data_IF_860744247097
#
_entry.id   IF_860744247097
#
_cell.length_a   1.000
_cell.length_b   1.000
_cell.length_c   1.000
_cell.angle_alpha   90.00
_cell.angle_beta   90.00
_cell.angle_gamma   90.00
#
_symmetry.space_group_name_H-M   'P 1'
#
loop_
_entity.id
_entity.type
_entity.pdbx_description
1 polymer ?
#
# COMPACT_ATOMS: atom_id res chain seq x y z
N UNK A 1 -5.46 10.01 0.03
CA UNK A 1 -4.98 10.73 0.72
C UNK A 1 -3.77 11.77 -0.08
N UNK A 2 -3.71 12.24 -1.51
CA UNK A 2 -3.49 13.62 -1.92
C UNK A 2 -3.75 14.42 -1.72
N UNK A 3 -2.85 15.34 -1.84
CA UNK A 3 -3.60 17.63 -1.85
C UNK A 3 -4.63 17.54 -3.10
N UNK A 4 -4.49 16.47 -3.95
CA UNK A 4 -5.52 16.83 -4.99
C UNK A 4 -6.35 16.23 -5.07
N UNK A 5 -6.87 15.20 -4.26
CA UNK A 5 -8.17 14.38 -3.94
C UNK A 5 -9.09 15.50 -3.93
N UNK A 6 -10.29 14.55 -4.35
CA UNK A 6 -11.76 15.22 -4.45
C UNK A 6 -12.87 14.27 -4.40
N UNK A 7 -14.20 14.71 -3.93
CA UNK A 7 -14.60 14.11 -4.02
C UNK A 7 -15.16 12.76 -4.96
N UNK A 8 -15.15 13.21 -6.21
CA UNK A 8 -15.25 12.57 -7.10
C UNK A 8 -14.19 11.18 -7.35
N UNK A 9 -12.76 11.82 -7.00
CA UNK A 9 -11.86 10.70 -6.91
C UNK A 9 -11.94 10.25 -5.66
N UNK A 10 -12.18 10.77 -4.88
CA UNK A 10 -12.67 9.75 -3.52
C UNK A 10 -13.71 8.40 -3.71
N UNK A 11 -15.26 9.13 -4.16
CA UNK A 11 -15.89 7.92 -4.61
C UNK A 11 -14.99 6.82 -5.71
N UNK A 12 -14.94 7.04 -6.56
CA UNK A 12 -13.81 6.65 -7.19
C UNK A 12 -12.47 5.57 -6.61
N UNK A 13 -12.08 5.74 -5.96
CA UNK A 13 -10.90 5.35 -5.33
C UNK A 13 -11.84 4.35 -4.22
N UNK A 14 -12.54 4.76 -3.26
CA UNK A 14 -13.44 3.46 -2.09
C UNK A 14 -14.05 2.72 -3.00
N UNK A 15 -14.81 3.02 -3.79
CA UNK A 15 -15.24 2.00 -4.77
C UNK A 15 -14.56 0.89 -5.35
N UNK A 16 -13.52 1.04 -6.33
CA UNK A 16 -12.00 0.28 -5.91
C UNK A 16 -11.75 -0.37 -4.68
N UNK A 17 -11.78 0.24 -3.79
CA UNK A 17 -10.96 -0.61 -2.27
C UNK A 17 -12.24 -1.59 -2.50
N UNK A 18 -13.78 -1.02 -2.33
CA UNK A 18 -14.17 -2.26 -1.90
C UNK A 18 -14.49 -3.20 -2.65
N UNK A 19 -14.36 -3.42 -3.97
CA UNK A 19 -14.17 -4.38 -4.76
C UNK A 19 -13.04 -5.23 -4.72
N UNK A 20 -11.93 -4.77 -4.22
CA UNK A 20 -10.59 -5.30 -4.23
C UNK A 20 -11.28 -6.02 -2.63
N UNK A 21 -11.25 -5.67 -1.90
CA UNK A 21 -11.31 -6.58 -0.71
C UNK A 21 -12.31 -7.47 -0.62
N UNK A 22 -13.53 -7.49 -1.39
CA UNK A 22 -14.65 -8.24 -1.42
C UNK A 22 -14.12 -9.53 -2.42
N UNK A 23 -13.38 -9.16 -3.65
CA UNK A 23 -13.19 -10.51 -4.56
C UNK A 23 -11.75 -11.02 -3.87
N UNK A 24 -10.57 -10.18 -2.34
CA UNK A 24 -9.44 -10.56 -1.87
C UNK A 24 -9.77 -12.38 -1.49
N UNK A 25 -10.65 -12.61 -1.01
CA UNK A 25 -11.04 -14.16 0.13
C UNK A 25 -10.78 -15.32 -1.56
N UNK A 26 -11.67 -14.91 -2.66
CA UNK A 26 -11.45 -15.58 -3.77
C UNK A 26 -10.11 -15.80 -4.31
N UNK A 27 -9.51 -14.48 -4.52
CA UNK A 27 -7.73 -14.79 -4.85
C UNK A 27 -7.22 -15.44 -4.17
N UNK A 28 -7.08 -15.32 -2.85
CA UNK A 28 -6.53 -16.12 -1.87
C UNK A 28 -7.02 -17.52 -2.12
N UNK A 29 -8.13 -17.95 -2.28
CA UNK A 29 -8.92 -19.30 -2.47
C UNK A 29 -8.19 -20.01 -3.95
N UNK A 30 -7.98 -19.18 -4.86
CA UNK A 30 -7.70 -19.54 -6.10
C UNK A 30 -8.57 -19.85 -6.57
N UNK A 31 -10.27 -18.90 -6.45
CA UNK A 31 -11.66 -19.25 -6.95
C UNK A 31 -12.10 -18.33 -7.76
N UNK A 32 -11.15 -17.50 -8.55
CA UNK A 32 -11.59 -16.26 -9.29
C UNK A 32 -12.77 -17.19 -10.24
N UNK A 33 -13.73 -16.59 -10.60
CA UNK A 33 -15.04 -16.93 -11.71
C UNK A 33 -14.46 -15.46 -12.63
N UNK A 34 -14.71 -15.57 -13.95
CA UNK A 34 -14.76 -14.86 -14.91
C UNK A 34 -15.19 -13.37 -14.66
N UNK A 35 -16.66 -13.37 -13.99
CA UNK A 35 -17.39 -12.05 -13.28
C UNK A 35 -16.38 -11.63 -12.07
N UNK A 36 -15.51 -12.17 -11.33
CA UNK A 36 -14.51 -11.35 -10.50
C UNK A 36 -13.24 -10.62 -11.52
N UNK A 37 -13.03 -11.52 -12.19
CA UNK A 37 -11.86 -10.40 -13.42
C UNK A 37 -12.31 -9.73 -13.98
N UNK A 38 -13.45 -9.52 -14.31
CA UNK A 38 -14.02 -8.27 -15.18
C UNK A 38 -14.34 -6.93 -14.29
N UNK A 39 -14.75 -7.93 -12.74
CA UNK A 39 -14.53 -6.43 -11.36
C UNK A 39 -13.18 -6.00 -11.20
N UNK A 40 -12.34 -6.88 -11.13
CA UNK A 40 -10.97 -6.78 -10.51
C UNK A 40 -10.09 -5.84 -12.12
N UNK A 41 -10.75 -5.78 -12.99
CA UNK A 41 -10.21 -5.02 -14.19
C UNK A 41 -10.86 -3.60 -14.27
N UNK A 42 -12.42 -3.56 -13.87
CA UNK A 42 -12.97 -2.43 -13.70
C UNK A 42 -12.41 -1.69 -12.32
N UNK A 43 -12.10 -2.29 -11.11
CA UNK A 43 -11.62 -1.43 -10.08
C UNK A 43 -9.94 -1.24 -10.32
N UNK A 44 -9.21 -1.64 -11.15
CA UNK A 44 -7.93 -1.52 -11.97
C UNK A 44 -8.15 0.15 -12.43
N UNK A 45 -9.19 -0.03 -13.28
CA UNK A 45 -9.52 0.83 -14.37
C UNK A 45 -9.80 2.41 -13.10
N UNK A 46 -10.61 2.07 -12.33
CA UNK A 46 -11.19 3.29 -11.27
C UNK A 46 -10.02 3.94 -10.51
N UNK A 47 -9.38 2.70 -10.44
CA UNK A 47 -7.97 2.95 -9.43
C UNK A 47 -7.13 3.95 -10.30
N UNK A 48 -7.04 3.50 -11.47
CA UNK A 48 -5.45 3.85 -12.92
C UNK A 48 -6.63 5.60 -12.84
N UNK A 49 -7.48 5.70 -13.28
CA UNK A 49 -8.14 7.12 -13.06
C UNK A 49 -8.04 7.70 -12.05
N UNK A 50 -8.07 7.62 -10.97
CA UNK A 50 -7.94 8.31 -9.73
C UNK A 50 -6.31 8.29 -9.51
N UNK A 51 -5.62 7.87 -9.82
CA UNK A 51 -3.85 8.51 -10.23
C UNK A 51 -3.23 9.24 -10.97
N UNK A 52 -4.49 8.78 -12.16
CA UNK A 52 -4.23 10.13 -13.52
C UNK A 52 -4.80 11.23 -13.11
N UNK A 53 -5.86 11.41 -11.76
CA UNK A 53 -6.18 12.70 -11.64
C UNK A 53 -5.31 13.31 -10.51
N UNK A 54 -4.77 12.34 -9.12
CA UNK A 54 -4.39 13.29 -7.81
C UNK A 54 -2.87 12.53 -7.97
N UNK A 55 -2.55 11.85 -8.65
CA UNK A 55 -0.99 11.28 -8.76
C UNK A 55 -1.53 10.39 -7.27
N UNK A 56 0.18 9.94 -7.17
CA UNK A 56 0.39 8.44 -6.08
C UNK A 56 0.62 9.17 -4.77
N UNK A 57 0.72 8.34 -3.57
CA UNK A 57 0.99 8.92 -1.59
C UNK A 57 2.68 8.05 -2.09
N UNK A 58 2.70 8.37 -0.26
CA UNK A 58 3.97 7.89 -0.10
C UNK A 58 4.63 6.70 -0.32
N UNK A 59 3.67 6.28 -0.35
CA UNK A 59 3.89 4.00 -0.58
C UNK A 59 4.73 3.97 -2.09
N UNK A 60 4.33 4.71 -3.42
CA UNK A 60 4.80 4.30 -4.26
C UNK A 60 6.10 5.06 -4.07
N UNK A 61 6.74 5.96 -3.33
CA UNK A 61 8.58 6.31 -3.09
C UNK A 61 8.60 5.69 -2.08
N UNK A 62 8.01 4.81 -1.00
CA UNK A 62 8.98 3.77 -0.33
C UNK A 62 8.90 2.37 -1.22
N UNK A 63 8.12 1.94 -2.06
CA UNK A 63 8.21 1.18 -2.99
C UNK A 63 8.83 1.07 -4.15
N UNK A 64 9.86 2.37 -4.45
CA UNK A 64 10.85 2.69 -5.83
C UNK A 64 11.99 1.65 -5.54
N UNK A 65 12.62 2.07 -4.24
CA UNK A 65 13.85 1.02 -4.10
C UNK A 65 13.52 -0.85 -3.82
N UNK A 66 12.70 -0.95 -3.67
CA UNK A 66 12.54 -2.38 -3.56
C UNK A 66 12.14 -2.76 -4.77
N UNK A 67 11.44 -2.02 -5.62
CA UNK A 67 11.33 -2.96 -6.94
C UNK A 67 13.03 -2.26 -7.98
N UNK A 68 13.75 -1.28 -7.99
CA UNK A 68 15.01 -0.85 -8.38
C UNK A 68 15.84 -1.77 -7.64
N UNK A 69 16.20 -1.65 -6.15
CA UNK A 69 17.54 -2.67 -5.84
C UNK A 69 16.94 -4.08 -5.90
N UNK A 70 15.92 -4.81 -5.55
CA UNK A 70 15.62 -6.08 -5.40
C UNK A 70 14.70 -6.60 -6.38
N UNK A 71 14.06 -6.10 -7.68
CA UNK A 71 13.33 -6.43 -8.49
C UNK A 71 12.39 -6.75 -7.92
N UNK A 72 11.65 -6.47 -6.81
CA UNK A 72 10.15 -6.82 -6.47
C UNK A 72 8.88 -5.89 -7.19
N UNK A 73 8.54 -7.20 -7.67
CA UNK A 73 7.21 -6.49 -8.91
C UNK A 73 6.67 -5.39 -8.57
N UNK A 74 6.75 -3.93 -8.84
CA UNK A 74 6.05 -2.78 -8.49
C UNK A 74 4.27 -3.10 -7.27
N UNK A 75 3.68 -3.62 -7.99
CA UNK A 75 2.20 -3.64 -7.34
C UNK A 75 2.58 -4.38 -5.57
N UNK A 76 3.44 -4.99 -6.04
CA UNK A 76 3.89 -5.98 -4.39
C UNK A 76 4.60 -5.27 -3.90
N UNK A 77 5.51 -4.52 -3.91
CA UNK A 77 6.39 -3.36 -3.29
C UNK A 77 5.86 -2.30 -2.97
N UNK A 78 4.49 -1.69 -3.58
CA UNK A 78 3.45 -0.62 -2.31
C UNK A 78 2.57 -1.48 -1.82
N UNK A 79 2.14 -3.06 -2.06
CA UNK A 79 1.07 -3.90 -1.46
C UNK A 79 1.79 -3.69 0.16
N UNK A 80 2.87 -4.68 -0.07
CA UNK A 80 3.50 -4.68 1.43
C UNK A 80 3.75 -3.55 2.15
N UNK A 81 3.61 -2.51 1.93
CA UNK A 81 3.66 -0.72 2.77
C UNK A 81 2.21 -0.18 3.25
N UNK A 82 1.50 -1.14 2.36
CA UNK A 82 0.20 -0.02 2.22
C UNK A 82 -0.53 -0.08 3.66
N UNK A 83 -0.24 -1.10 4.39
CA UNK A 83 -1.04 -1.47 5.62
C UNK A 83 -0.15 -0.69 6.66
N UNK A 84 0.90 -0.17 6.69
CA UNK A 84 1.70 0.65 7.70
C UNK A 84 1.58 2.05 7.13
N UNK A 85 1.57 2.50 5.79
CA UNK A 85 0.47 3.91 5.72
C UNK A 85 -0.90 4.23 6.20
N UNK A 86 -1.35 3.50 5.96
CA UNK A 86 -2.63 3.30 6.63
C UNK A 86 -2.96 3.80 7.98
N UNK A 87 -1.96 2.68 9.08
CA UNK A 87 -1.55 2.63 10.60
C UNK A 87 -0.98 4.27 10.48
N UNK A 88 -0.24 4.74 10.02
CA UNK A 88 0.71 6.51 9.76
C UNK A 88 -0.85 7.06 9.78
N UNK A 89 -1.74 7.19 8.74
CA UNK A 89 -2.91 8.06 8.25
C UNK A 89 -4.01 7.72 9.56
N UNK A 90 -4.03 7.09 9.52
CA UNK A 90 -5.23 6.75 11.35
C UNK A 90 -4.41 7.03 12.10
N UNK A 91 -3.72 7.88 12.56
CA UNK A 91 -3.35 8.79 13.77
C UNK A 91 -3.24 10.22 13.41
N UNK A 92 -2.99 10.61 12.23
CA UNK A 92 -2.52 11.98 11.70
C UNK A 92 -4.07 12.28 10.79
N UNK A 93 -5.10 11.41 10.27
CA UNK A 93 -5.70 11.94 9.39
C UNK A 93 -6.89 10.76 9.61
N UNK A 94 -7.73 10.60 10.85
CA UNK A 94 -8.35 9.60 11.49
C UNK A 94 -9.92 9.69 10.76
N UNK A 95 -10.44 9.92 9.80
CA UNK A 95 -11.97 10.35 9.38
C UNK A 95 -11.64 9.86 7.84
N UNK A 96 -10.56 9.65 7.41
CA UNK A 96 -10.37 9.40 6.39
C UNK A 96 -9.58 8.53 6.03
N UNK A 97 -9.45 7.34 7.31
CA UNK A 97 -8.51 5.97 7.42
C UNK A 97 -10.36 5.19 7.86
N UNK A 98 -11.03 5.62 8.12
CA UNK A 98 -12.18 5.32 8.76
C UNK A 98 -12.76 4.82 7.11
N UNK A 99 -13.28 6.66 6.44
CA UNK A 99 -13.75 5.94 5.09
C UNK A 99 -13.29 5.19 4.07
N UNK A 100 -12.04 4.06 4.17
CA UNK A 100 -11.08 3.37 3.45
C UNK A 100 -11.39 1.83 4.58
N UNK A 101 -11.42 1.92 5.70
CA UNK A 101 -11.66 1.21 6.93
C UNK A 101 -13.05 0.35 6.06
N UNK A 102 -14.12 1.07 6.30
CA UNK A 102 -15.35 0.93 5.88
C UNK A 102 -15.42 0.58 4.27
N UNK A 103 -14.77 1.07 3.43
CA UNK A 103 -15.19 0.78 1.91
C UNK A 103 -14.31 -0.93 2.13
N UNK A 104 -13.14 -1.49 2.45
CA UNK A 104 -12.64 -2.49 3.14
C UNK A 104 -13.47 -3.36 3.28
N UNK A 105 -14.27 -3.18 4.18
CA UNK A 105 -15.18 -4.16 4.96
C UNK A 105 -14.53 -4.78 5.90
N UNK A 106 -13.50 -3.82 6.71
CA UNK A 106 -12.46 -4.02 7.87
C UNK A 106 -12.65 -3.21 8.95
N UNK A 107 -12.79 -4.22 10.19
CA UNK A 107 -13.08 -3.08 11.51
C UNK A 107 -11.85 -2.40 12.17
N UNK A 108 -10.77 -2.90 11.75
CA UNK A 108 -9.75 -1.57 11.82
C UNK A 108 -8.61 -1.75 11.22
N UNK A 109 -7.52 -1.16 11.24
CA UNK A 109 -6.44 -1.12 10.41
C UNK A 109 -5.28 -2.54 10.67
N UNK A 110 -5.55 -3.46 11.84
CA UNK A 110 -5.44 -5.04 12.25
C UNK A 110 -5.63 -5.39 11.25
N UNK A 111 -7.03 -5.92 10.66
CA UNK A 111 -7.92 -6.91 9.61
C UNK A 111 -7.36 -6.04 8.77
N UNK A 112 -7.45 -4.80 8.24
CA UNK A 112 -6.86 -4.56 6.50
C UNK A 112 -5.24 -4.92 6.81
N UNK A 113 -4.46 -5.00 7.17
CA UNK A 113 -3.12 -5.54 7.27
C UNK A 113 -3.12 -6.89 7.07
N UNK A 114 -4.03 -7.64 8.13
CA UNK A 114 -4.38 -9.18 7.55
C UNK A 114 -4.47 -9.40 6.29
N UNK A 115 -5.55 -9.06 5.63
CA UNK A 115 -6.01 -9.17 4.62
C UNK A 115 -5.18 -9.13 3.62
N UNK A 116 -4.41 -8.24 3.71
CA UNK A 116 -2.68 -7.57 2.59
C UNK A 116 -1.76 -8.50 2.77
N UNK A 117 -1.46 -9.30 4.45
CA UNK A 117 -0.48 -9.77 4.09
C UNK A 117 -1.08 -11.51 3.62
N UNK A 118 -2.14 -11.64 3.72
CA UNK A 118 -2.33 -13.04 3.22
C UNK A 118 -2.19 -13.15 1.85
N UNK A 119 -2.55 -11.83 1.41
CA UNK A 119 -2.49 -11.93 0.00
C UNK A 119 -1.21 -12.03 -0.73
N UNK A 120 -0.07 -11.20 -0.18
CA UNK A 120 1.20 -10.50 -0.32
C UNK A 120 2.27 -11.76 0.06
N UNK A 121 1.68 -13.22 0.35
CA UNK A 121 2.55 -14.39 1.26
C UNK A 121 4.10 -14.58 0.09
N UNK A 122 5.07 -14.81 0.70
CA UNK A 122 6.46 -15.08 0.04
C UNK A 122 7.21 -13.77 -0.94
N UNK A 123 6.50 -12.48 -0.69
CA UNK A 123 7.48 -11.48 -1.05
C UNK A 123 8.90 -11.59 -0.21
N UNK A 124 9.52 -10.97 -1.11
CA UNK A 124 11.45 -10.98 -0.29
C UNK A 124 11.40 -10.26 0.77
N UNK A 125 12.65 -10.38 1.19
CA UNK A 125 12.71 -10.05 2.66
C UNK A 125 14.00 -9.10 2.47
N UNK A 126 14.24 -8.00 3.52
CA UNK A 126 15.14 -6.75 3.30
C UNK A 126 16.22 -6.86 4.55
N UNK A 127 17.45 -6.44 4.16
CA UNK A 127 18.23 -6.04 5.53
C UNK A 127 17.95 -4.59 5.82
N UNK A 128 17.90 -4.60 7.24
CA UNK A 128 17.94 -3.57 7.96
C UNK A 128 18.21 -2.15 7.71
N UNK A 129 19.93 -2.21 7.04
CA UNK A 129 20.51 -1.33 6.73
C UNK A 129 20.08 -1.25 5.43
N UNK A 130 19.08 -1.83 4.48
CA UNK A 130 18.52 -1.71 3.91
C UNK A 130 17.86 -0.08 3.23
N UNK A 131 16.55 -0.99 4.45
CA UNK A 131 15.70 -0.05 4.50
C UNK A 131 16.10 1.25 5.39
N UNK A 132 17.07 2.02 5.88
CA UNK A 132 17.17 2.79 6.75
C UNK A 132 18.09 3.91 5.32
N UNK A 133 18.35 3.24 4.33
CA UNK A 133 19.07 3.81 3.30
C UNK A 133 17.88 4.35 2.40
N UNK A 134 17.09 3.63 2.05
CA UNK A 134 16.19 3.90 1.78
C UNK A 134 14.76 4.95 1.78
N UNK A 135 15.08 4.75 3.57
CA UNK A 135 13.83 5.72 4.04
C UNK A 135 14.53 7.50 3.84
N UNK A 136 15.92 7.19 4.03
CA UNK A 136 16.61 8.45 3.18
C UNK A 136 15.97 8.60 1.61
N UNK A 137 16.28 7.91 0.73
CA UNK A 137 16.16 8.03 -0.33
C UNK A 137 14.48 7.98 -0.68
N UNK A 138 13.71 7.62 -0.05
CA UNK A 138 12.30 8.16 -0.14
C UNK A 138 11.70 9.28 0.34
N UNK A 139 12.50 9.89 1.62
CA UNK A 139 12.02 11.24 2.09
C UNK A 139 12.46 12.28 1.46
N UNK A 140 12.91 12.25 0.50
CA UNK A 140 14.42 13.45 -0.44
C UNK A 140 13.00 13.10 -1.87
N UNK A 141 12.12 12.12 -2.04
CA UNK A 141 11.34 12.26 -2.77
C UNK A 141 10.26 13.27 -3.44
N UNK A 142 10.09 14.55 -4.72
CA UNK A 142 9.78 15.67 -4.61
C UNK A 142 8.30 14.66 -4.95
N UNK A 143 7.47 13.66 -5.25
CA UNK A 143 6.43 13.46 -4.77
C UNK A 143 5.82 13.78 -3.81
N UNK A 144 6.35 13.34 -2.21
CA UNK A 144 6.04 13.38 -0.99
C UNK A 144 5.22 15.06 -1.07
N UNK A 145 5.72 15.48 -1.59
CA UNK A 145 4.66 17.32 -1.73
C UNK A 145 3.08 16.62 -2.28
N UNK A 146 3.02 15.99 -2.89
CA UNK A 146 1.44 15.55 -3.07
C UNK A 146 0.60 15.03 -2.19
N UNK A 147 1.42 14.52 -1.03
CA UNK A 147 0.73 13.88 0.14
C UNK A 147 0.06 14.37 0.93
N UNK A 148 -1.22 14.87 1.38
CA UNK A 148 -1.82 15.33 2.63
C UNK A 148 -1.41 15.46 3.82
N UNK A 149 -0.53 14.45 4.62
CA UNK A 149 0.08 13.83 5.85
C UNK A 149 1.27 13.96 4.78
N UNK A 150 2.58 14.17 4.49
CA UNK A 150 4.00 14.18 4.42
C UNK A 150 4.75 13.49 5.00
N UNK A 151 4.94 11.88 5.02
CA UNK A 151 6.12 11.49 5.99
C UNK A 151 7.09 11.84 5.92
N UNK A 152 7.95 11.56 6.95
CA UNK A 152 9.15 12.30 7.21
C UNK A 152 10.38 10.79 7.24
N UNK A 153 11.29 11.18 7.00
CA UNK A 153 12.23 10.08 7.38
C UNK A 153 11.95 8.93 8.21
N UNK A 154 11.79 9.37 9.22
CA UNK A 154 11.01 8.44 10.70
C UNK A 154 10.10 8.00 10.33
N UNK A 155 9.01 8.44 9.98
CA UNK A 155 7.68 7.76 9.85
C UNK A 155 8.27 6.77 8.53
N UNK A 156 8.80 7.13 7.20
CA UNK A 156 9.28 6.40 6.70
C UNK A 156 9.92 4.83 6.77
N UNK A 157 11.08 5.27 8.01
CA UNK A 157 11.55 3.77 8.55
C UNK A 157 10.72 3.38 9.68
N UNK A 158 9.78 3.49 10.26
CA UNK A 158 8.87 3.24 10.98
C UNK A 158 8.06 2.12 10.11
N UNK A 159 7.30 2.72 9.06
CA UNK A 159 6.71 1.79 7.87
C UNK A 159 7.25 0.95 7.44
N UNK A 160 8.71 1.31 6.99
CA UNK A 160 9.75 -0.13 6.75
C UNK A 160 9.48 -1.31 7.91
N UNK A 161 9.96 -0.42 8.88
CA UNK A 161 10.16 -1.46 10.17
C UNK A 161 8.63 -2.45 10.65
N UNK A 162 7.75 -1.76 10.40
CA UNK A 162 6.60 -2.33 10.82
C UNK A 162 5.63 -3.46 10.26
N UNK A 163 6.58 -3.43 8.62
CA UNK A 163 6.01 -4.28 7.80
C UNK A 163 6.77 -5.71 7.72
N UNK A 164 6.08 -6.65 6.79
CA UNK A 164 6.34 -8.04 6.97
C UNK A 164 7.80 -8.34 6.32
N UNK A 165 8.24 -7.20 5.40
CA UNK A 165 9.71 -7.25 4.30
C UNK A 165 10.62 -7.36 5.50
N UNK A 166 10.35 -7.00 6.73
CA UNK A 166 12.35 -7.33 7.40
C UNK A 166 12.19 -8.20 7.62
N UNK A 167 13.60 -8.67 7.06
CA UNK A 167 14.36 -9.95 7.47
C UNK A 167 14.60 -10.29 8.80
N UNK A 168 13.91 -11.22 9.46
CA UNK A 168 14.52 -11.51 11.15
C UNK A 168 16.11 -12.35 10.76
N UNK A 169 16.96 -11.98 11.34
CA UNK A 169 18.20 -12.87 11.19
C UNK A 169 18.99 -13.11 10.00
N UNK A 170 19.23 -12.19 9.16
CA UNK A 170 19.85 -12.73 8.31
C UNK A 170 20.81 -13.94 7.90
N UNK A 171 20.28 -15.32 7.23
CA UNK A 171 21.45 -16.49 7.54
C UNK A 171 22.28 -15.93 5.88
N UNK A 172 23.42 -15.53 6.24
CA UNK A 172 24.25 -15.61 4.87
C UNK A 172 24.64 -16.53 3.97
N UNK A 173 23.64 -17.69 4.20
CA UNK A 173 23.68 -18.95 3.07
C UNK A 173 22.91 -19.04 2.68
N UNK A 174 21.95 -18.58 1.43
CA UNK A 174 21.00 -18.94 0.72
C UNK A 174 21.03 -18.19 -0.57
#
# INVERSE_FOLDING_TARGET
FTVKSTPVSDLAALESIRILFRIFPKIEAGSLADGDREELLYASMLAGTVIAQSGTTAVHAMGYPLTYYKGTPHGEANGVLLGEMLALCEERLPERTERILRAAGTKDVAAFKGALSRLLRGHARYEKSDLERWAEEASENPKLAGVTYRPDKEDILRMYLGSDILAEGANPER
#
